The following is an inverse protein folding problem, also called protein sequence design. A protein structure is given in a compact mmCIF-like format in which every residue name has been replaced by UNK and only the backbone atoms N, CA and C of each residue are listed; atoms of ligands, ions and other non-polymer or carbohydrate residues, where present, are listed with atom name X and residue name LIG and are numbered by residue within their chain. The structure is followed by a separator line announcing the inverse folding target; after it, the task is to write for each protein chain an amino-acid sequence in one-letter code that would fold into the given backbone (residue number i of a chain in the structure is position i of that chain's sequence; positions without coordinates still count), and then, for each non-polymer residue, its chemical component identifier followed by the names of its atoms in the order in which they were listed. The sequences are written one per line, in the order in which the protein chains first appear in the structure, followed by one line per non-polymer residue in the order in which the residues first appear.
data_IF_153676584857
#
_entry.id   IF_153676584857
#
_cell.length_a   1.000
_cell.length_b   1.000
_cell.length_c   1.000
_cell.angle_alpha   90.00
_cell.angle_beta   90.00
_cell.angle_gamma   90.00
#
_symmetry.space_group_name_H-M   'P 1'
#
loop_
_entity.id
_entity.type
_entity.pdbx_description
1 polymer ?
#
# COMPACT_ATOMS: atom_id res chain seq x y z
N UNK A 1 -24.04 33.62 -50.16
CA UNK A 1 -23.10 34.42 -48.91
C UNK A 1 -22.97 33.63 -47.85
N UNK A 2 -21.42 33.83 -47.76
CA UNK A 2 -20.71 34.25 -47.27
C UNK A 2 -21.02 35.56 -46.15
N UNK A 3 -20.64 35.39 -45.12
CA UNK A 3 -19.39 35.21 -44.49
C UNK A 3 -18.66 34.96 -43.00
N UNK A 4 -17.74 34.29 -42.61
CA UNK A 4 -17.33 33.91 -41.20
C UNK A 4 -17.35 35.40 -40.30
N UNK A 5 -17.00 34.75 -39.18
CA UNK A 5 -15.73 35.25 -38.43
C UNK A 5 -15.87 35.06 -37.16
N UNK A 6 -15.12 34.23 -36.01
CA UNK A 6 -14.24 34.78 -35.10
C UNK A 6 -14.91 35.02 -33.87
N UNK A 7 -14.77 35.01 -32.51
CA UNK A 7 -13.43 34.10 -31.52
C UNK A 7 -13.56 33.80 -30.03
N UNK A 8 -13.03 32.79 -29.52
CA UNK A 8 -12.44 33.14 -28.41
C UNK A 8 -12.08 31.15 -27.92
N UNK A 9 -10.66 31.13 -27.64
CA UNK A 9 -9.45 30.00 -27.39
C UNK A 9 -9.96 29.91 -26.01
N UNK A 10 -9.97 28.85 -25.35
CA UNK A 10 -9.39 28.52 -23.91
C UNK A 10 -8.45 27.15 -24.17
N UNK A 11 -7.40 26.76 -24.36
CA UNK A 11 -6.64 25.66 -24.96
C UNK A 11 -5.93 25.97 -22.88
N UNK A 12 -5.82 25.06 -22.73
CA UNK A 12 -5.70 24.27 -21.17
C UNK A 12 -3.91 23.87 -21.40
N UNK A 13 -2.85 24.57 -21.09
CA UNK A 13 -1.38 24.60 -21.21
C UNK A 13 -1.39 23.31 -20.29
N UNK A 14 -0.57 22.32 -20.84
CA UNK A 14 0.68 21.83 -19.43
C UNK A 14 1.34 22.44 -18.97
N UNK A 15 1.98 22.70 -17.71
CA UNK A 15 3.08 22.98 -17.18
C UNK A 15 4.52 22.15 -17.38
N UNK A 16 4.73 22.53 -17.64
CA UNK A 16 6.58 22.23 -18.50
C UNK A 16 7.39 22.29 -17.26
N UNK A 17 7.74 21.44 -16.47
CA UNK A 17 8.57 21.93 -15.32
C UNK A 17 10.28 20.40 -15.60
N UNK A 18 10.89 20.63 -16.43
CA UNK A 18 12.00 20.49 -16.55
C UNK A 18 12.85 21.03 -17.04
N UNK A 19 14.08 21.40 -16.28
CA UNK A 19 15.27 22.47 -16.89
C UNK A 19 15.98 22.92 -16.18
N UNK A 20 16.87 22.98 -14.65
CA UNK A 20 18.46 23.16 -14.96
C UNK A 20 18.68 22.45 -13.99
N UNK A 21 19.86 21.92 -14.10
CA UNK A 21 21.05 21.57 -14.23
C UNK A 21 21.86 21.74 -14.74
N UNK A 22 23.08 22.36 -15.08
CA UNK A 22 24.25 22.39 -15.73
C UNK A 22 24.41 23.78 -16.33
N UNK A 23 25.04 24.67 -15.16
CA UNK A 23 26.18 25.76 -15.99
C UNK A 23 26.65 26.66 -14.21
N UNK A 24 27.65 26.85 -13.72
CA UNK A 24 28.24 27.70 -12.86
C UNK A 24 29.73 27.05 -13.09
N UNK A 25 30.27 27.54 -14.38
CA UNK A 25 32.02 27.58 -14.15
C UNK A 25 31.96 29.09 -14.57
N UNK A 26 33.25 29.37 -13.94
CA UNK A 26 34.05 30.63 -14.02
C UNK A 26 33.59 32.19 -14.38
N UNK A 27 33.62 33.01 -13.24
CA UNK A 27 34.30 34.27 -13.43
C UNK A 27 34.19 34.99 -12.10
N UNK A 28 35.42 35.30 -11.27
CA UNK A 28 35.59 36.51 -10.79
C UNK A 28 37.32 36.26 -9.95
N UNK A 29 37.46 37.50 -9.60
CA UNK A 29 39.39 37.52 -9.72
C UNK A 29 39.29 37.45 -7.74
N UNK A 30 40.97 37.78 -7.60
CA UNK A 30 41.66 37.74 -6.72
C UNK A 30 41.05 38.59 -5.27
N UNK A 31 41.31 38.08 -3.88
CA UNK A 31 42.10 38.31 -3.03
C UNK A 31 41.53 39.70 -2.00
N UNK A 32 41.69 39.16 -1.18
CA UNK A 32 41.59 39.64 0.59
C UNK A 32 41.57 38.54 1.62
N UNK A 33 42.13 38.58 2.92
CA UNK A 33 42.22 37.59 3.72
C UNK A 33 41.12 37.55 4.44
N UNK A 34 41.05 35.99 5.10
CA UNK A 34 39.47 35.79 6.17
C UNK A 34 39.56 36.14 7.67
N UNK A 35 38.93 37.16 8.16
CA UNK A 35 38.97 37.27 9.77
C UNK A 35 38.25 35.67 10.22
N UNK A 36 39.07 34.79 11.30
CA UNK A 36 38.19 33.96 11.99
C UNK A 36 36.62 34.47 12.00
N UNK A 37 35.73 33.98 12.59
CA UNK A 37 34.29 33.46 13.58
C UNK A 37 34.71 32.38 14.55
N UNK A 38 35.16 33.05 15.61
CA UNK A 38 34.64 32.45 17.12
C UNK A 38 32.95 32.13 17.13
N UNK A 39 32.96 31.03 17.85
CA UNK A 39 31.27 30.43 18.81
C UNK A 39 30.83 29.54 17.87
N UNK A 40 29.96 28.90 18.33
CA UNK A 40 30.06 27.20 19.03
C UNK A 40 29.69 26.68 18.36
N UNK A 41 29.65 25.18 18.10
CA UNK A 41 28.90 23.93 17.82
C UNK A 41 28.08 23.84 18.71
N UNK A 42 26.53 23.98 17.89
CA UNK A 42 25.10 23.95 18.15
C UNK A 42 25.59 21.81 18.21
N UNK A 43 25.62 21.16 19.92
CA UNK A 43 25.51 19.71 19.36
C UNK A 43 23.90 19.54 19.58
N UNK A 44 23.25 18.80 17.92
CA UNK A 44 22.25 18.89 17.97
C UNK A 44 22.47 17.15 18.09
N UNK A 45 21.43 16.59 19.44
CA UNK A 45 21.48 15.28 19.74
C UNK A 45 20.97 14.10 18.80
N UNK A 46 22.05 13.01 18.98
CA UNK A 46 21.88 12.23 18.14
C UNK A 46 20.97 10.65 18.83
N UNK A 47 19.90 11.16 19.12
CA UNK A 47 19.08 10.44 19.87
C UNK A 47 18.16 10.39 19.11
N UNK A 48 18.31 9.73 17.87
CA UNK A 48 17.20 9.39 16.97
C UNK A 48 17.01 7.68 17.11
N UNK A 49 16.52 7.45 17.69
CA UNK A 49 15.76 5.79 17.67
C UNK A 49 16.04 5.07 16.49
N UNK A 50 17.36 4.10 16.05
CA UNK A 50 17.62 3.11 15.26
C UNK A 50 16.37 2.83 14.10
N UNK A 51 16.57 2.76 13.11
CA UNK A 51 15.32 2.50 12.34
C UNK A 51 15.12 1.14 12.54
N UNK A 52 13.54 0.71 13.13
CA UNK A 52 12.72 -0.43 12.92
C UNK A 52 13.23 -1.33 11.81
N UNK A 53 14.09 -2.52 12.67
CA UNK A 53 14.93 -3.36 11.66
C UNK A 53 14.01 -4.42 10.92
N UNK A 54 14.19 -4.32 9.57
CA UNK A 54 13.04 -5.19 9.10
C UNK A 54 12.61 -6.61 9.76
N UNK A 55 11.25 -7.01 9.48
CA UNK A 55 10.71 -8.49 10.12
C UNK A 55 12.19 -9.77 9.56
N UNK A 56 12.19 -10.02 10.66
CA UNK A 56 13.57 -11.14 10.41
C UNK A 56 13.65 -12.35 9.06
N UNK A 57 11.76 -12.19 9.00
CA UNK A 57 11.52 -13.32 8.02
C UNK A 57 12.04 -12.63 6.55
N UNK A 58 11.82 -11.54 6.22
CA UNK A 58 11.98 -10.62 5.28
C UNK A 58 13.25 -11.32 3.93
N UNK A 59 14.62 -11.48 4.93
CA UNK A 59 15.28 -12.29 3.51
C UNK A 59 15.17 -13.55 3.49
N UNK A 60 13.84 -14.38 4.45
CA UNK A 60 14.22 -15.73 3.54
C UNK A 60 13.09 -15.71 2.89
N UNK A 61 11.66 -14.46 2.79
CA UNK A 61 11.03 -14.63 1.76
C UNK A 61 11.85 -14.13 0.52
N UNK A 62 12.69 -13.49 0.62
CA UNK A 62 13.77 -12.91 -0.77
C UNK A 62 14.19 -13.70 -1.50
N UNK A 63 14.71 -14.66 -0.58
CA UNK A 63 15.33 -15.71 -0.96
C UNK A 63 14.61 -17.00 -2.01
N UNK A 64 13.25 -17.20 -1.14
CA UNK A 64 12.61 -18.63 -1.41
C UNK A 64 12.50 -18.71 -2.60
N UNK A 65 12.40 -19.68 -3.37
CA UNK A 65 12.16 -19.88 -4.48
C UNK A 65 10.80 -19.42 -5.11
N UNK A 66 10.08 -19.16 -6.67
CA UNK A 66 8.57 -19.17 -7.01
C UNK A 66 8.02 -20.21 -6.63
N UNK A 67 6.67 -20.13 -6.13
CA UNK A 67 5.73 -21.35 -5.22
C UNK A 67 4.54 -21.97 -6.34
N UNK A 68 5.48 -23.06 -6.31
CA UNK A 68 3.84 -23.70 -6.90
C UNK A 68 3.09 -24.49 -6.56
N UNK A 69 2.57 -23.57 -5.38
CA UNK A 69 1.42 -24.45 -4.24
C UNK A 69 0.10 -23.41 -4.55
N UNK A 70 0.10 -23.47 -5.54
CA UNK A 70 -1.10 -22.74 -6.35
C UNK A 70 -2.71 -23.00 -6.37
N UNK A 71 -3.04 -24.32 -5.87
CA UNK A 71 -4.14 -24.88 -5.47
C UNK A 71 -4.15 -25.90 -3.67
N UNK A 72 -5.16 -25.84 -3.33
CA UNK A 72 -5.69 -26.39 -2.03
C UNK A 72 -5.64 -27.66 -1.60
N UNK A 73 -5.31 -28.09 -1.53
CA UNK A 73 -5.53 -30.03 -1.40
C UNK A 73 -6.51 -30.18 0.10
N UNK A 74 -6.45 -31.25 0.78
CA UNK A 74 -7.33 -31.57 2.07
C UNK A 74 -5.92 -31.35 2.95
N UNK A 75 -4.67 -30.91 2.69
CA UNK A 75 -3.91 -30.71 3.77
C UNK A 75 -3.41 -29.39 3.63
N UNK A 76 -3.66 -28.70 2.99
CA UNK A 76 -3.15 -27.22 3.16
C UNK A 76 -2.80 -26.68 1.47
N UNK A 77 -2.31 -25.86 1.48
CA UNK A 77 -1.14 -25.76 -0.55
C UNK A 77 -0.48 -27.09 -1.04
N UNK A 78 -1.48 -26.79 -2.18
CA UNK A 78 -0.39 -28.03 -2.92
C UNK A 78 0.16 -27.82 -4.40
N UNK A 79 0.58 -28.26 -5.44
CA UNK A 79 0.95 -27.94 -6.72
C UNK A 79 -0.52 -28.48 -7.28
N UNK A 80 -0.78 -27.83 -8.55
CA UNK A 80 -1.71 -28.15 -9.25
C UNK A 80 -1.61 -29.60 -9.71
N UNK A 81 -2.91 -30.76 -10.16
CA UNK A 81 -2.64 -31.96 -10.47
C UNK A 81 -2.28 -32.07 -11.58
N UNK A 82 -2.70 -30.86 -12.48
CA UNK A 82 -1.85 -30.70 -14.50
C UNK A 82 -0.93 -29.49 -14.07
N UNK A 83 -0.10 -29.52 -14.20
CA UNK A 83 1.01 -28.21 -14.32
C UNK A 83 0.14 -27.70 -16.13
N UNK A 84 -0.88 -27.01 -16.02
CA UNK A 84 -0.86 -25.97 -16.74
C UNK A 84 0.18 -25.49 -17.78
N UNK A 85 0.78 -25.73 -18.55
CA UNK A 85 1.41 -25.06 -19.44
C UNK A 85 1.03 -23.97 -20.40
N UNK A 86 -0.41 -23.43 -20.17
CA UNK A 86 -1.29 -22.98 -20.99
C UNK A 86 -0.77 -21.02 -20.46
N UNK A 87 0.28 -20.60 -20.78
CA UNK A 87 0.35 -19.51 -20.56
C UNK A 87 1.41 -18.87 -21.31
N UNK A 88 2.21 -20.01 -22.12
CA UNK A 88 3.44 -19.51 -23.00
C UNK A 88 3.81 -18.67 -23.39
N UNK A 89 2.18 -18.26 -24.74
CA UNK A 89 2.75 -17.56 -26.25
C UNK A 89 2.63 -16.13 -26.11
N UNK A 90 1.91 -15.40 -25.29
CA UNK A 90 1.95 -13.80 -24.55
C UNK A 90 3.36 -13.72 -23.92
N UNK A 91 3.46 -14.63 -23.33
CA UNK A 91 5.11 -14.35 -22.20
C UNK A 91 6.06 -14.65 -22.74
N UNK A 92 6.20 -15.21 -24.04
CA UNK A 92 8.00 -15.27 -24.79
C UNK A 92 8.11 -14.61 -25.21
N UNK A 93 7.37 -13.30 -26.07
CA UNK A 93 6.96 -11.70 -26.49
C UNK A 93 7.93 -10.63 -25.29
N UNK A 94 7.76 -11.21 -24.58
CA UNK A 94 8.32 -9.51 -23.66
C UNK A 94 9.80 -9.52 -23.25
N UNK A 95 10.20 -9.44 -23.29
CA UNK A 95 11.86 -8.89 -22.71
C UNK A 95 12.04 -8.33 -22.06
N UNK A 96 11.44 -8.13 -20.85
CA UNK A 96 11.35 -7.44 -19.83
C UNK A 96 10.38 -7.59 -18.56
N UNK A 97 10.32 -7.49 -17.17
CA UNK A 97 9.69 -7.29 -15.94
C UNK A 97 8.38 -6.89 -16.50
N UNK A 98 9.17 -4.97 -16.40
CA UNK A 98 8.10 -4.14 -16.89
C UNK A 98 6.72 -4.40 -18.19
N UNK A 99 7.56 -5.26 -19.11
CA UNK A 99 6.64 -5.54 -20.41
C UNK A 99 5.72 -6.37 -20.16
N UNK A 100 6.22 -7.17 -18.96
CA UNK A 100 5.38 -8.37 -18.61
C UNK A 100 4.13 -8.09 -17.39
N UNK A 101 4.78 -6.94 -16.57
CA UNK A 101 3.92 -6.57 -15.86
C UNK A 101 2.65 -5.28 -16.41
N UNK A 102 3.30 -4.48 -17.48
CA UNK A 102 2.23 -4.33 -18.58
C UNK A 102 1.08 -5.19 -19.08
N UNK A 103 1.58 -6.59 -19.54
CA UNK A 103 0.86 -7.85 -20.28
C UNK A 103 -0.38 -7.71 -19.20
N UNK A 104 0.62 -8.31 -17.69
CA UNK A 104 -0.49 -8.85 -16.86
C UNK A 104 -1.55 -7.56 -16.59
N UNK A 105 -1.35 -6.36 -16.72
CA UNK A 105 -2.35 -5.23 -16.31
C UNK A 105 -3.28 -4.82 -17.13
N UNK A 106 -2.71 -5.40 -18.67
CA UNK A 106 -3.59 -5.79 -19.54
C UNK A 106 -4.37 -6.32 -19.92
N UNK A 107 -4.28 -7.61 -19.11
CA UNK A 107 -5.08 -9.13 -18.70
C UNK A 107 -6.34 -9.01 -18.36
N UNK A 108 -7.80 -9.01 -18.53
CA UNK A 108 -8.95 -8.93 -18.07
C UNK A 108 -9.32 -10.15 -17.40
N UNK A 109 -8.95 -11.04 -18.05
CA UNK A 109 -8.88 -12.57 -17.18
C UNK A 109 -8.35 -12.62 -15.78
N UNK A 110 -9.70 -12.80 -14.72
CA UNK A 110 -8.52 -13.32 -13.57
C UNK A 110 -7.46 -13.95 -13.67
N UNK A 111 -8.07 -15.31 -13.79
CA UNK A 111 -6.82 -16.60 -13.83
C UNK A 111 -6.06 -16.58 -14.89
N UNK A 112 -6.19 -15.89 -16.06
CA UNK A 112 -4.78 -15.95 -16.55
C UNK A 112 -4.01 -14.78 -16.37
N UNK A 113 -4.73 -13.57 -15.59
CA UNK A 113 -3.78 -12.62 -14.91
C UNK A 113 -3.11 -13.05 -13.84
N UNK A 114 -3.40 -13.92 -12.83
CA UNK A 114 -2.69 -15.04 -11.89
C UNK A 114 -1.57 -15.73 -12.54
N UNK A 115 -1.89 -16.42 -13.82
CA UNK A 115 -0.77 -17.22 -14.37
C UNK A 115 -0.07 -16.41 -15.16
N UNK A 116 -0.16 -15.44 -15.63
CA UNK A 116 0.99 -14.77 -16.24
C UNK A 116 2.01 -13.95 -14.86
N UNK A 117 0.99 -13.78 -14.11
CA UNK A 117 1.67 -12.68 -13.01
C UNK A 117 2.56 -13.89 -12.66
N UNK A 118 2.72 -15.27 -11.99
CA UNK A 118 3.56 -16.69 -12.07
C UNK A 118 4.61 -16.81 -13.50
N UNK A 119 4.34 -16.49 -14.15
CA UNK A 119 5.10 -16.46 -15.42
C UNK A 119 5.76 -15.52 -15.26
N UNK A 120 5.55 -14.34 -15.40
CA UNK A 120 6.68 -13.16 -14.95
C UNK A 120 7.28 -13.38 -14.00
N UNK A 121 7.10 -13.43 -12.70
CA UNK A 121 7.65 -13.80 -11.75
C UNK A 121 8.78 -14.92 -11.94
N UNK A 122 8.92 -15.98 -12.11
CA UNK A 122 9.29 -17.01 -12.79
C UNK A 122 10.51 -16.72 -13.83
N UNK A 123 10.18 -15.87 -14.95
CA UNK A 123 10.67 -15.43 -15.59
C UNK A 123 12.22 -14.58 -14.94
N UNK A 124 11.86 -13.70 -13.98
CA UNK A 124 12.82 -12.48 -13.72
C UNK A 124 13.41 -13.64 -12.92
N UNK A 125 13.32 -14.26 -11.51
CA UNK A 125 13.97 -15.08 -11.33
C UNK A 125 14.79 -16.02 -12.34
N UNK A 126 14.48 -15.74 -13.35
CA UNK A 126 15.76 -16.80 -14.36
C UNK A 126 16.58 -16.14 -15.16
N UNK A 127 16.51 -14.76 -15.02
CA UNK A 127 17.05 -13.51 -15.55
C UNK A 127 17.07 -12.60 -16.04
N UNK A 128 15.72 -12.60 -16.68
CA UNK A 128 14.78 -11.74 -16.91
C UNK A 128 15.36 -10.44 -16.19
N UNK A 129 15.42 -8.91 -16.89
CA UNK A 129 15.75 -7.85 -16.71
C UNK A 129 14.19 -7.00 -16.58
N UNK A 130 14.85 -5.74 -16.13
CA UNK A 130 13.63 -4.63 -15.13
C UNK A 130 12.69 -4.39 -16.17
N UNK A 131 13.50 -3.52 -17.39
CA UNK A 131 13.40 -3.13 -18.56
C UNK A 131 12.44 -1.72 -18.32
N UNK A 132 11.64 -1.26 -19.11
CA UNK A 132 10.88 -0.02 -19.04
C UNK A 132 9.63 -0.42 -20.48
N UNK A 133 8.61 -0.31 -19.48
CA UNK A 133 7.09 -0.26 -20.27
C UNK A 133 6.26 1.01 -20.06
N UNK A 134 5.39 1.33 -20.29
CA UNK A 134 4.36 2.28 -19.95
C UNK A 134 3.03 1.70 -19.10
N UNK A 135 2.78 2.13 -17.98
CA UNK A 135 1.86 1.38 -17.18
C UNK A 135 0.57 1.81 -17.93
N UNK A 136 -0.69 1.09 -18.41
CA UNK A 136 -1.85 1.66 -18.32
C UNK A 136 -2.88 2.81 -17.40
N UNK A 137 -3.60 3.09 -17.88
CA UNK A 137 -4.55 4.43 -16.88
C UNK A 137 -4.96 3.14 -16.10
N UNK A 138 -5.67 2.40 -16.40
CA UNK A 138 -6.02 1.18 -15.69
C UNK A 138 -5.66 -0.39 -15.64
N UNK A 139 -5.44 -0.80 -14.64
CA UNK A 139 -5.92 -2.64 -14.89
C UNK A 139 -7.30 -2.94 -15.62
N UNK A 140 -7.00 -3.61 -16.65
CA UNK A 140 -8.35 -4.18 -17.69
C UNK A 140 -8.56 -4.95 -16.64
N UNK A 141 -10.29 -5.33 -16.83
CA UNK A 141 -10.96 -5.97 -16.01
C UNK A 141 -12.45 -7.09 -16.71
N UNK A 142 -12.78 -7.98 -16.45
CA UNK A 142 -13.98 -8.91 -17.31
C UNK A 142 -15.30 -7.85 -16.87
N UNK A 143 -16.18 -7.95 -17.98
CA UNK A 143 -17.29 -7.40 -17.60
C UNK A 143 -18.40 -7.69 -16.31
N UNK A 144 -17.92 -8.68 -15.18
CA UNK A 144 -17.76 -8.70 -13.87
C UNK A 144 -16.48 -8.82 -13.34
N UNK A 145 -16.85 -8.86 -11.40
CA UNK A 145 -17.65 -8.66 -11.15
C UNK A 145 -18.31 -7.24 -11.51
N UNK A 146 -19.33 -6.40 -11.11
CA UNK A 146 -20.14 -5.03 -11.17
C UNK A 146 -19.76 -4.60 -10.07
N UNK A 147 -18.62 -3.59 -10.29
CA UNK A 147 -18.26 -2.27 -9.52
C UNK A 147 -19.45 -1.31 -9.60
N UNK A 148 -19.73 -1.44 -8.16
CA UNK A 148 -20.10 -0.27 -7.24
C UNK A 148 -19.54 0.85 -6.16
N UNK A 149 -20.33 2.00 -5.52
CA UNK A 149 -19.45 2.59 -4.58
C UNK A 149 -19.85 2.02 -3.39
N UNK A 150 -18.91 2.36 -2.69
CA UNK A 150 -19.06 1.72 -1.40
C UNK A 150 -20.02 1.61 -0.20
N UNK A 151 -20.68 2.59 -0.63
CA UNK A 151 -22.24 2.98 -0.12
C UNK A 151 -23.21 2.34 -0.97
N UNK A 152 -23.19 1.48 -1.63
CA UNK A 152 -24.05 0.89 -2.83
C UNK A 152 -23.65 -0.93 -2.51
N UNK A 153 -23.03 -0.99 -2.05
CA UNK A 153 -22.35 -2.75 -1.78
C UNK A 153 -23.60 -3.16 -0.53
N UNK A 154 -24.02 -4.25 -1.27
CA UNK A 154 -25.14 -5.01 -0.76
C UNK A 154 -24.18 -6.03 -0.04
N UNK A 155 -24.80 -6.23 1.50
CA UNK A 155 -25.06 -7.39 2.18
C UNK A 155 -25.09 -9.01 2.01
N UNK A 156 -24.62 -9.67 2.00
CA UNK A 156 -24.21 -11.07 2.28
C UNK A 156 -26.37 -11.24 2.29
N UNK A 157 -26.92 -10.98 3.30
CA UNK A 157 -28.06 -11.35 3.65
C UNK A 157 -28.99 -10.55 2.78
N UNK A 158 -29.27 -9.57 2.53
CA UNK A 158 -29.60 -8.80 1.32
C UNK A 158 -29.28 -9.39 0.11
N UNK A 159 -28.40 -10.24 -0.18
CA UNK A 159 -27.92 -10.74 -1.71
C UNK A 159 -28.61 -11.93 -1.85
N UNK A 160 -28.99 -12.88 -0.41
CA UNK A 160 -29.42 -14.03 -0.06
C UNK A 160 -28.79 -15.07 -0.42
N UNK A 161 -27.38 -14.65 -0.04
CA UNK A 161 -25.77 -15.26 -0.21
C UNK A 161 -25.09 -15.54 1.17
N UNK A 162 -24.63 -17.11 1.35
CA UNK A 162 -23.94 -17.37 2.20
C UNK A 162 -22.51 -16.39 2.70
N UNK A 163 -22.68 -16.14 3.94
CA UNK A 163 -21.78 -15.33 4.85
C UNK A 163 -20.43 -16.06 3.90
N UNK A 164 -19.91 -17.15 4.32
CA UNK A 164 -18.54 -17.59 4.04
C UNK A 164 -18.25 -17.37 2.52
N UNK A 165 -19.36 -17.70 1.26
CA UNK A 165 -19.16 -17.27 -0.18
C UNK A 165 -18.97 -15.88 -0.38
N UNK A 166 -19.75 -14.91 0.28
CA UNK A 166 -19.30 -13.63 0.21
C UNK A 166 -18.23 -12.71 1.02
N UNK A 167 -17.79 -13.49 1.87
CA UNK A 167 -15.93 -13.37 2.28
C UNK A 167 -14.96 -13.57 1.78
N UNK A 168 -15.07 -14.64 0.73
CA UNK A 168 -14.09 -15.30 0.02
C UNK A 168 -14.37 -14.35 -1.51
N UNK A 169 -15.57 -13.95 -1.83
CA UNK A 169 -15.39 -13.56 -2.84
C UNK A 169 -15.17 -11.72 -2.53
N UNK A 170 -14.62 -11.03 -1.80
CA UNK A 170 -14.46 -10.25 -1.45
C UNK A 170 -13.05 -10.00 -1.39
N UNK A 171 -12.50 -11.19 -0.81
CA UNK A 171 -11.35 -11.56 -0.46
C UNK A 171 -10.24 -11.93 -1.82
N UNK A 172 -10.92 -12.70 -2.83
CA UNK A 172 -10.81 -12.60 -4.06
C UNK A 172 -10.67 -11.36 -4.88
N UNK A 173 -11.41 -10.45 -4.53
CA UNK A 173 -11.48 -8.81 -5.26
C UNK A 173 -10.15 -8.32 -4.78
N UNK A 174 -9.50 -8.46 -3.34
CA UNK A 174 -8.59 -7.41 -3.07
C UNK A 174 -7.49 -7.97 -3.20
N UNK A 175 -7.59 -9.56 -3.21
CA UNK A 175 -6.07 -10.61 -3.94
C UNK A 175 -6.02 -9.40 -5.43
N UNK A 176 -6.94 -9.80 -6.19
CA UNK A 176 -6.64 -9.48 -7.29
C UNK A 176 -6.42 -8.03 -8.02
N UNK A 177 -7.27 -7.36 -6.69
CA UNK A 177 -6.26 -5.55 -6.68
C UNK A 177 -4.51 -5.62 -6.40
N UNK A 178 -4.32 -6.69 -5.60
CA UNK A 178 -2.97 -6.52 -4.87
C UNK A 178 -2.45 -6.84 -5.91
N UNK A 179 -2.49 -8.18 -7.20
CA UNK A 179 -2.18 -8.30 -7.96
C UNK A 179 -1.75 -6.65 -9.41
N UNK A 180 -2.62 -6.36 -8.95
CA UNK A 180 -2.73 -5.21 -10.01
C UNK A 180 -1.61 -4.22 -9.34
N UNK A 181 -1.84 -3.69 -8.43
CA UNK A 181 -1.19 -2.84 -7.42
C UNK A 181 0.14 -2.96 -7.40
N UNK A 182 0.99 -4.37 -7.25
CA UNK A 182 2.36 -4.85 -7.26
C UNK A 182 2.44 -4.46 -8.52
N UNK A 183 1.99 -5.22 -9.83
CA UNK A 183 2.42 -4.70 -11.27
C UNK A 183 2.47 -3.49 -11.67
N UNK A 184 1.45 -2.44 -11.39
CA UNK A 184 1.06 -1.26 -11.24
C UNK A 184 2.42 -0.54 -10.59
N UNK A 185 3.07 -0.76 -9.38
CA UNK A 185 4.19 -0.57 -8.93
C UNK A 185 5.23 -0.70 -9.59
N UNK A 186 5.35 -1.99 -10.23
CA UNK A 186 6.66 -2.44 -11.11
C UNK A 186 7.12 -1.58 -12.37
N UNK A 187 5.86 -1.40 -13.15
CA UNK A 187 5.99 -1.07 -14.61
C UNK A 187 6.16 0.90 -14.41
N UNK A 188 5.23 1.18 -13.61
CA UNK A 188 5.10 3.04 -13.45
C UNK A 188 6.53 3.34 -13.40
N UNK A 189 7.34 2.86 -11.91
CA UNK A 189 8.36 3.25 -11.44
C UNK A 189 9.68 2.67 -12.10
N UNK A 190 9.42 2.04 -13.12
CA UNK A 190 10.05 1.10 -14.35
C UNK A 190 11.45 2.35 -14.43
N UNK A 191 10.85 3.52 -14.81
CA UNK A 191 11.79 4.91 -15.08
C UNK A 191 12.88 4.96 -14.05
N UNK A 192 12.73 4.83 -12.81
CA UNK A 192 13.41 4.72 -11.36
C UNK A 192 14.39 3.98 -11.38
N UNK A 193 14.35 3.09 -12.38
CA UNK A 193 15.60 1.55 -11.84
C UNK A 193 16.66 2.18 -11.35
N UNK A 194 17.19 3.38 -11.97
CA UNK A 194 18.73 3.56 -11.16
C UNK A 194 18.71 3.73 -10.21
N UNK A 195 17.94 4.58 -10.04
CA UNK A 195 17.68 5.34 -8.20
C UNK A 195 17.05 3.83 -7.04
N UNK A 196 15.76 3.26 -7.42
CA UNK A 196 15.64 2.67 -6.91
C UNK A 196 16.32 0.85 -6.71
N UNK A 197 17.04 0.41 -7.82
CA UNK A 197 17.67 -0.10 -8.42
C UNK A 197 16.96 -2.11 -8.49
N UNK A 198 17.22 -2.99 -8.25
CA UNK A 198 16.52 -4.06 -9.15
C UNK A 198 15.68 -4.56 -8.11
N UNK A 199 16.52 -4.76 -6.65
CA UNK A 199 15.33 -5.05 -5.40
C UNK A 199 14.38 -4.50 -5.33
N UNK A 200 13.89 -3.44 -5.85
CA UNK A 200 12.51 -2.74 -5.53
C UNK A 200 11.45 -3.63 -6.63
N UNK A 201 11.90 -3.75 -7.70
CA UNK A 201 10.84 -4.40 -8.89
C UNK A 201 10.86 -5.88 -9.06
N UNK A 202 12.14 -6.53 -8.11
CA UNK A 202 11.80 -7.78 -7.95
C UNK A 202 11.12 -8.01 -6.31
N UNK A 203 10.96 -7.55 -5.46
CA UNK A 203 10.36 -7.19 -4.36
C UNK A 203 8.95 -7.14 -4.80
N UNK A 204 8.65 -6.64 -5.42
CA UNK A 204 7.18 -5.90 -6.11
C UNK A 204 6.47 -7.14 -6.58
N UNK A 205 7.35 -7.61 -7.91
CA UNK A 205 6.74 -8.06 -8.42
C UNK A 205 6.24 -9.58 -7.99
N UNK A 206 7.54 -10.59 -6.32
CA UNK A 206 7.58 -11.26 -5.61
C UNK A 206 6.31 -11.22 -5.16
N UNK A 207 5.63 -9.89 -4.38
CA UNK A 207 4.31 -9.46 -3.95
C UNK A 207 3.14 -10.15 -4.95
N UNK A 208 3.09 -9.11 -5.95
CA UNK A 208 2.02 -9.53 -7.08
C UNK A 208 2.55 -11.38 -7.39
N UNK A 209 3.23 -11.93 -7.01
CA UNK A 209 3.04 -13.44 -7.56
C UNK A 209 2.35 -14.40 -6.48
N UNK A 210 2.48 -13.91 -5.02
CA UNK A 210 1.89 -13.92 -3.91
C UNK A 210 0.54 -13.61 -3.51
N UNK A 211 0.21 -12.57 -4.39
CA UNK A 211 -1.35 -12.05 -4.42
C UNK A 211 -1.74 -13.09 -5.50
N UNK A 212 -1.21 -13.55 -6.63
CA UNK A 212 -2.03 -14.15 -7.24
C UNK A 212 -2.19 -15.80 -7.02
N UNK A 213 -1.90 -16.12 -6.36
CA UNK A 213 -1.39 -17.52 -5.05
C UNK A 213 -2.49 -17.45 -4.58
N UNK A 214 -2.71 -16.34 -3.85
CA UNK A 214 -3.93 -16.46 -2.87
C UNK A 214 -5.37 -15.53 -3.44
N UNK A 215 -5.33 -15.28 -4.43
CA UNK A 215 -6.24 -15.17 -5.20
C UNK A 215 -6.78 -16.55 -6.18
N UNK A 216 -5.86 -17.34 -6.46
CA UNK A 216 -6.33 -18.84 -6.94
C UNK A 216 -7.13 -20.00 -5.75
N UNK A 217 -6.24 -19.81 -4.42
CA UNK A 217 -6.85 -19.81 -3.39
C UNK A 217 -8.60 -19.66 -2.77
N UNK A 218 -8.82 -18.35 -2.88
CA UNK A 218 -10.02 -18.17 -2.55
C UNK A 218 -11.09 -18.38 -4.48
N UNK A 219 -10.27 -18.26 -5.51
CA UNK A 219 -11.29 -18.45 -6.33
C UNK A 219 -11.47 -19.85 -6.37
N UNK A 220 -10.83 -21.18 -5.97
CA UNK A 220 -10.95 -22.02 -5.99
C UNK A 220 -11.81 -22.63 -4.76
N UNK A 221 -11.55 -21.46 -4.01
CA UNK A 221 -12.89 -22.39 -2.93
C UNK A 221 -14.08 -21.76 -2.78
N UNK A 222 -14.37 -20.54 -3.70
CA UNK A 222 -15.67 -20.31 -4.22
C UNK A 222 -16.32 -20.91 -4.75
N UNK A 223 -15.42 -21.52 -6.21
CA UNK A 223 -15.88 -23.02 -6.81
C UNK A 223 -16.83 -24.14 -6.43
N UNK A 224 -15.90 -24.23 -5.34
CA UNK A 224 -15.94 -25.60 -4.46
C UNK A 224 -17.40 -25.21 -3.47
N UNK A 225 -17.76 -23.91 -3.10
CA UNK A 225 -18.81 -23.66 -2.29
C UNK A 225 -20.44 -22.93 -3.66
N UNK A 226 -19.60 -23.04 -4.60
CA UNK A 226 -20.69 -22.88 -6.01
C UNK A 226 -20.74 -21.78 -6.46
N UNK A 227 -19.89 -20.51 -6.06
CA UNK A 227 -19.80 -19.41 -6.62
C UNK A 227 -18.52 -18.88 -7.51
N UNK A 228 -18.61 -18.21 -8.10
CA UNK A 228 -17.90 -17.55 -9.00
C UNK A 228 -17.44 -16.37 -8.70
N UNK A 229 -16.02 -15.64 -8.74
CA UNK A 229 -15.60 -14.71 -8.82
C UNK A 229 -16.22 -13.83 -9.98
N UNK A 230 -16.76 -12.99 -9.03
CA UNK A 230 -17.92 -12.02 -10.09
C UNK A 230 -19.23 -11.68 -10.12
N UNK A 231 -19.45 -13.14 -9.13
CA UNK A 231 -20.83 -13.07 -9.18
C UNK A 231 -21.87 -12.06 -7.76
N UNK A 232 -20.83 -11.38 -7.09
CA UNK A 232 -21.01 -10.27 -6.01
C UNK A 232 -20.76 -9.19 -6.56
N UNK A 233 -21.18 -7.97 -6.51
CA UNK A 233 -20.95 -6.50 -6.73
C UNK A 233 -19.56 -6.17 -5.67
N UNK A 234 -18.45 -5.41 -6.33
CA UNK A 234 -17.65 -5.02 -5.62
C UNK A 234 -17.31 -3.41 -5.98
N UNK A 235 -16.63 -2.99 -4.65
CA UNK A 235 -16.05 -1.31 -4.89
C UNK A 235 -14.74 -1.61 -5.37
N UNK A 236 -14.67 -0.44 -6.07
CA UNK A 236 -12.92 0.11 -6.58
C UNK A 236 -12.16 1.21 -5.52
N UNK A 237 -12.13 1.16 -4.91
CA UNK A 237 -11.39 1.56 -3.84
C UNK A 237 -9.82 1.50 -3.34
N UNK A 238 -9.15 0.31 -3.79
CA UNK A 238 -8.01 -0.36 -3.40
C UNK A 238 -7.08 0.93 -4.98
N UNK A 239 -7.88 0.36 -6.20
CA UNK A 239 -7.21 1.56 -7.61
C UNK A 239 -7.60 3.01 -7.38
N UNK A 240 -8.43 3.49 -6.67
CA UNK A 240 -8.60 4.43 -6.67
C UNK A 240 -7.44 5.19 -5.49
N UNK A 241 -7.02 4.56 -4.28
CA UNK A 241 -6.19 5.14 -3.74
C UNK A 241 -4.76 4.48 -4.64
N UNK A 242 -5.02 3.65 -4.77
CA UNK A 242 -3.37 3.68 -6.17
C UNK A 242 -3.47 4.59 -7.20
N UNK A 243 -4.07 4.90 -7.71
CA UNK A 243 -4.43 6.26 -8.66
C UNK A 243 -4.08 7.33 -8.37
N UNK A 244 -4.11 7.82 -7.17
CA UNK A 244 -3.53 8.89 -6.52
C UNK A 244 -2.38 9.05 -6.06
N UNK A 245 -1.94 8.06 -6.00
CA UNK A 245 -0.30 7.78 -5.38
C UNK A 245 0.58 7.60 -6.92
N UNK A 246 -0.17 7.52 -8.01
CA UNK A 246 0.68 7.48 -9.68
C UNK A 246 2.01 8.28 -10.04
N UNK A 247 2.17 9.31 -8.90
CA UNK A 247 2.88 9.85 -9.95
C UNK A 247 4.57 10.19 -8.47
N UNK A 248 4.04 9.62 -7.61
CA UNK A 248 5.52 9.68 -6.14
C UNK A 248 5.21 8.60 -5.82
N UNK A 249 6.18 7.73 -5.65
CA UNK A 249 6.91 6.29 -4.95
C UNK A 249 7.07 6.32 -3.70
N UNK A 250 7.29 7.98 -2.81
CA UNK A 250 7.04 7.82 -1.55
C UNK A 250 5.71 7.47 -1.22
N UNK A 251 4.66 8.16 -1.72
CA UNK A 251 3.04 8.10 -1.60
C UNK A 251 2.37 6.66 -1.57
N UNK A 252 3.21 6.14 -3.47
CA UNK A 252 2.75 4.68 -3.63
C UNK A 252 3.12 3.58 -2.08
N UNK A 253 3.98 3.96 -1.73
CA UNK A 253 4.62 3.28 -0.71
C UNK A 253 3.97 3.47 1.19
N UNK A 254 3.47 4.68 0.97
CA UNK A 254 2.57 5.04 2.42
C UNK A 254 1.26 4.40 2.07
N UNK A 255 0.88 4.96 0.97
CA UNK A 255 -0.75 4.92 0.46
C UNK A 255 -1.15 3.46 0.21
N UNK A 256 -0.29 2.70 -0.11
CA UNK A 256 -1.04 1.25 -0.68
C UNK A 256 -0.10 0.23 0.48
N UNK A 257 1.01 -0.61 0.53
CA UNK A 257 1.77 -1.00 1.56
C UNK A 257 1.72 -1.21 2.85
N UNK A 258 1.93 0.30 3.32
CA UNK A 258 1.77 0.74 4.41
C UNK A 258 0.42 1.13 5.47
N UNK A 259 -0.41 1.51 4.69
CA UNK A 259 -1.98 1.33 4.70
C UNK A 259 -3.01 0.57 3.95
N UNK A 260 -2.92 -0.08 2.69
CA UNK A 260 -4.11 -1.06 2.15
C UNK A 260 -3.64 -2.30 2.85
N UNK A 261 -2.56 -2.71 3.01
CA UNK A 261 -2.00 -3.90 2.77
C UNK A 261 -1.81 -4.45 4.44
N UNK A 262 -1.43 -3.09 5.17
CA UNK A 262 -1.39 -3.21 7.13
C UNK A 262 -3.01 -3.55 7.48
N UNK A 263 -4.13 -3.22 6.62
CA UNK A 263 -5.41 -3.34 6.76
C UNK A 263 -5.23 -5.19 7.08
N UNK A 264 -4.97 -5.77 5.94
CA UNK A 264 -4.92 -7.23 6.01
C UNK A 264 -4.41 -7.88 7.54
N UNK A 265 -3.40 -7.65 7.53
CA UNK A 265 -2.87 -7.66 9.08
C UNK A 265 -4.31 -7.71 10.07
N UNK A 266 -4.70 -6.47 10.00
CA UNK A 266 -5.63 -6.07 11.36
C UNK A 266 -6.93 -6.69 11.05
N UNK A 267 -7.80 -7.72 9.95
CA UNK A 267 -8.32 -8.17 9.63
C UNK A 267 -8.44 -9.99 9.67
N UNK A 268 -7.22 -10.15 9.14
CA UNK A 268 -6.70 -11.52 9.00
C UNK A 268 -7.88 -12.53 10.00
N UNK A 269 -7.12 -12.31 11.84
CA UNK A 269 -7.46 -13.00 12.53
C UNK A 269 -9.04 -13.04 12.77
N UNK A 270 -9.71 -11.76 12.53
CA UNK A 270 -11.37 -11.70 12.67
C UNK A 270 -11.71 -13.01 11.62
N UNK A 271 -11.31 -12.43 10.43
CA UNK A 271 -11.89 -13.04 9.27
C UNK A 271 -12.05 -14.99 9.70
N UNK A 272 -10.76 -15.44 9.95
CA UNK A 272 -10.78 -16.75 10.58
C UNK A 272 -11.56 -16.62 11.35
N UNK A 273 -11.82 -16.34 12.75
CA UNK A 273 -12.50 -16.63 13.70
C UNK A 273 -13.82 -16.79 13.20
N UNK A 274 -14.42 -15.63 12.37
CA UNK A 274 -15.99 -15.75 11.68
C UNK A 274 -16.07 -16.70 10.79
N UNK A 275 -15.10 -17.44 10.31
CA UNK A 275 -15.08 -18.75 9.19
C UNK A 275 -15.31 -19.73 10.43
N UNK A 276 -14.62 -20.11 11.14
CA UNK A 276 -14.73 -21.13 12.85
C UNK A 276 -15.88 -21.29 12.96
N UNK A 277 -16.45 -19.91 13.85
CA UNK A 277 -17.51 -20.06 13.69
C UNK A 277 -19.28 -20.11 13.03
N UNK A 278 -18.77 -20.34 12.05
CA UNK A 278 -19.22 -20.71 10.77
C UNK A 278 -19.12 -22.03 10.68
N UNK A 279 -18.24 -23.12 11.22
CA UNK A 279 -17.91 -24.33 11.06
C UNK A 279 -16.83 -24.71 9.82
N UNK A 280 -16.76 -23.50 8.72
CA UNK A 280 -16.06 -23.59 7.49
C UNK A 280 -14.51 -23.30 7.58
N UNK A 281 -13.79 -24.51 8.03
CA UNK A 281 -12.17 -24.81 8.88
C UNK A 281 -12.07 -24.62 7.61
N UNK A 282 -11.91 -25.33 6.57
CA UNK A 282 -11.25 -25.20 5.42
C UNK A 282 -11.08 -23.33 4.17
N UNK A 283 -12.32 -22.93 4.98
CA UNK A 283 -12.17 -21.25 4.69
C UNK A 283 -11.46 -20.53 5.46
N UNK A 284 -11.32 -21.15 6.70
CA UNK A 284 -10.53 -20.50 7.82
C UNK A 284 -9.26 -20.47 7.50
N UNK A 285 -8.56 -21.29 7.29
CA UNK A 285 -7.29 -22.22 6.81
C UNK A 285 -6.48 -21.67 6.02
N UNK A 286 -7.54 -22.02 4.55
CA UNK A 286 -6.98 -20.29 3.52
C UNK A 286 -6.74 -18.94 4.04
N UNK A 287 -7.43 -18.37 4.85
CA UNK A 287 -7.56 -17.16 5.02
C UNK A 287 -6.43 -17.02 6.16
N UNK A 288 -6.44 -18.15 7.05
CA UNK A 288 -5.19 -17.88 8.04
C UNK A 288 -3.60 -17.89 7.18
N UNK A 289 -3.72 -18.85 6.15
CA UNK A 289 -2.34 -18.79 5.35
C UNK A 289 -2.30 -17.51 4.78
N UNK A 290 -3.09 -16.85 3.93
CA UNK A 290 -2.88 -15.80 3.58
C UNK A 290 -2.73 -14.16 4.68
N UNK A 291 -3.04 -14.56 5.44
CA UNK A 291 -2.96 -13.51 6.86
C UNK A 291 -1.99 -13.45 7.55
N UNK A 292 -0.41 -14.69 7.47
CA UNK A 292 0.63 -15.05 7.58
C UNK A 292 1.61 -14.52 6.73
N UNK A 293 1.24 -14.72 5.75
CA UNK A 293 1.94 -14.05 3.91
C UNK A 293 2.08 -12.96 3.50
N UNK A 294 0.81 -12.00 3.98
CA UNK A 294 0.76 -10.37 4.48
C UNK A 294 1.61 -10.05 5.07
N UNK A 295 2.21 -10.48 6.02
CA UNK A 295 3.20 -9.83 6.91
C UNK A 295 4.78 -9.39 5.68
N UNK A 296 5.05 -10.02 5.48
CA UNK A 296 6.29 -10.01 3.83
C UNK A 296 5.95 -8.93 3.71
N UNK A 297 4.28 -8.42 2.99
CA UNK A 297 3.99 -7.64 1.99
C UNK A 297 4.52 -6.28 2.59
N UNK A 298 3.87 -6.27 3.81
CA UNK A 298 3.52 -4.90 4.47
C UNK A 298 5.06 -4.47 5.41
N UNK A 299 6.48 -5.49 5.28
CA UNK A 299 7.42 -5.29 5.77
C UNK A 299 8.41 -4.77 4.58
N UNK A 300 8.38 -5.57 3.30
CA UNK A 300 8.56 -4.75 1.77
C UNK A 300 8.46 -2.98 1.63
N UNK A 301 7.09 -2.98 1.91
CA UNK A 301 6.75 -1.79 2.09
C UNK A 301 7.18 -0.92 3.11
N UNK A 302 7.68 -1.36 4.42
CA UNK A 302 7.99 -0.25 5.02
C UNK A 302 9.89 -0.57 4.63
N UNK A 303 10.35 -1.29 4.23
CA UNK A 303 11.86 -1.57 3.91
C UNK A 303 12.19 -0.15 3.04
N UNK A 304 11.30 -0.26 1.65
CA UNK A 304 11.51 0.13 0.81
C UNK A 304 11.09 1.84 0.81
N UNK A 305 9.63 2.25 1.91
CA UNK A 305 9.66 3.40 2.24
C UNK A 305 10.77 4.30 3.40
N UNK A 306 10.93 3.31 4.14
CA UNK A 306 12.80 3.93 5.03
C UNK A 306 13.94 3.63 3.92
N UNK A 307 13.83 3.22 2.93
CA UNK A 307 14.54 3.86 2.21
C UNK A 307 14.77 5.07 1.04
N UNK A 308 13.45 5.17 0.67
CA UNK A 308 13.18 6.20 -0.25
C UNK A 308 13.24 7.44 1.08
N UNK A 309 12.59 7.50 2.03
CA UNK A 309 12.74 8.79 2.91
C UNK A 309 14.30 8.86 2.98
N UNK A 310 15.41 7.90 3.68
CA UNK A 310 16.76 8.16 3.59
C UNK A 310 17.47 8.92 2.61
N UNK A 311 16.74 8.13 0.87
CA UNK A 311 17.61 8.91 0.01
C UNK A 311 17.01 10.91 -0.10
N UNK A 312 15.48 10.51 -0.12
CA UNK A 312 15.08 12.03 0.05
C UNK A 312 15.64 12.99 0.92
N UNK A 313 15.93 12.20 2.31
CA UNK A 313 16.80 13.01 3.36
C UNK A 313 15.53 13.59 3.99
N UNK A 314 14.48 12.95 4.50
CA UNK A 314 13.58 13.20 5.07
C UNK A 314 13.42 12.07 6.13
N UNK A 315 12.40 12.49 7.00
CA UNK A 315 12.59 11.82 8.30
C UNK A 315 11.25 11.11 8.06
N UNK A 316 11.12 9.47 8.32
CA UNK A 316 10.18 8.57 7.80
C UNK A 316 8.64 8.86 8.42
N UNK A 317 8.45 9.27 9.53
CA UNK A 317 7.10 9.44 10.65
C UNK A 317 6.53 10.84 10.12
N UNK A 318 7.32 11.79 9.88
CA UNK A 318 6.58 13.29 9.49
C UNK A 318 6.39 13.02 8.09
N UNK A 319 7.27 11.96 7.21
CA UNK A 319 6.71 11.84 6.04
C UNK A 319 5.57 10.97 5.56
N UNK A 320 5.26 9.98 6.48
CA UNK A 320 4.05 9.18 6.30
C UNK A 320 2.99 9.98 6.48
N UNK A 321 2.89 10.83 7.56
CA UNK A 321 1.89 11.54 8.22
C UNK A 321 1.17 12.81 7.28
N UNK A 322 2.10 13.47 6.76
CA UNK A 322 2.76 14.32 5.32
C UNK A 322 1.77 13.68 4.09
N UNK A 323 2.16 12.23 4.02
CA UNK A 323 1.91 11.78 2.69
C UNK A 323 0.00 11.31 2.44
N UNK A 324 -0.12 10.86 4.14
CA UNK A 324 -1.55 10.57 4.35
C UNK A 324 -2.66 11.37 4.71
N UNK A 325 -2.00 12.57 5.02
CA UNK A 325 -3.33 14.09 4.90
C UNK A 325 -2.99 14.55 3.52
N UNK A 326 -1.39 14.65 2.44
CA UNK A 326 -2.00 14.94 1.43
C UNK A 326 -3.12 14.24 0.14
N UNK A 327 -2.84 12.55 0.21
CA UNK A 327 -3.71 11.86 -0.41
C UNK A 327 -4.92 11.80 0.03
N UNK A 328 -5.42 12.36 1.31
CA UNK A 328 -6.29 11.74 2.23
C UNK A 328 -7.01 10.04 1.90
N UNK A 329 -6.05 9.73 2.74
CA UNK A 329 -6.33 8.51 3.32
C UNK A 329 -6.79 8.55 4.92
N UNK A 330 -7.40 7.82 5.07
CA UNK A 330 -7.87 7.41 6.24
C UNK A 330 -7.23 6.38 7.13
N UNK A 331 -6.61 6.67 7.94
CA UNK A 331 -6.29 5.16 9.16
C UNK A 331 -7.32 5.66 9.74
N UNK A 332 -8.09 4.04 10.31
CA UNK A 332 -8.81 4.03 11.61
C UNK A 332 -8.84 2.65 11.29
N UNK A 333 -8.50 2.03 12.98
CA UNK A 333 -8.59 1.18 13.53
C UNK A 333 -10.18 0.24 13.45
N UNK A 334 -9.71 -1.37 14.29
CA UNK A 334 -9.08 -1.03 15.30
C UNK A 334 -7.98 -2.16 14.30
N UNK A 335 -7.11 -1.72 14.96
CA UNK A 335 -5.34 -2.50 14.75
C UNK A 335 -4.97 -2.94 15.45
N UNK A 336 -4.19 -4.11 14.54
CA UNK A 336 -3.46 -5.65 15.44
C UNK A 336 -2.11 -4.96 15.53
N UNK A 337 -2.14 -4.63 16.56
CA UNK A 337 -0.63 -4.00 17.03
C UNK A 337 0.34 -5.26 16.76
N UNK A 338 0.33 -6.26 17.25
CA UNK A 338 1.35 -7.35 17.07
C UNK A 338 1.54 -7.52 16.11
N UNK A 339 0.65 -7.76 14.64
CA UNK A 339 1.00 -8.12 13.97
C UNK A 339 1.54 -6.92 13.06
N UNK A 340 1.29 -5.81 13.18
CA UNK A 340 2.17 -4.10 12.91
C UNK A 340 3.37 -4.20 13.31
N UNK A 341 3.59 -4.41 14.81
CA UNK A 341 4.53 -4.44 15.52
C UNK A 341 5.99 -5.54 14.37
N UNK A 342 5.10 -6.64 14.41
CA UNK A 342 6.13 -7.64 13.74
C UNK A 342 6.50 -7.26 12.64
N UNK A 343 5.27 -6.63 11.83
CA UNK A 343 6.22 -6.09 10.10
C UNK A 343 7.04 -4.49 10.56
N UNK A 344 7.32 -4.67 11.28
CA UNK A 344 7.94 -3.01 12.02
C UNK A 344 7.29 -1.54 11.74
N UNK A 345 5.95 -1.48 11.43
CA UNK A 345 5.30 -0.42 11.69
C UNK A 345 5.20 0.44 13.04
N UNK A 346 6.07 1.42 12.98
CA UNK A 346 6.19 1.79 14.19
C UNK A 346 4.84 2.79 14.61
N UNK A 347 4.38 2.30 16.03
CA UNK A 347 3.06 2.94 16.29
C UNK A 347 2.46 4.14 16.28
N UNK A 348 3.75 5.12 16.41
CA UNK A 348 3.01 6.75 16.08
C UNK A 348 3.16 7.43 15.03
N UNK A 349 3.47 6.39 13.93
CA UNK A 349 2.80 6.74 12.54
C UNK A 349 1.26 6.49 12.46
N UNK A 350 0.74 5.80 13.06
CA UNK A 350 -0.79 5.07 12.56
C UNK A 350 -1.96 5.51 14.16
N UNK A 351 -1.47 5.58 15.17
CA UNK A 351 -2.05 5.92 16.59
C UNK A 351 -2.45 7.69 16.33
N UNK A 352 -3.78 8.14 15.98
CA UNK A 352 -3.54 9.56 16.69
C UNK A 352 -2.99 10.05 18.51
N UNK A 353 -2.13 10.68 17.59
CA UNK A 353 -2.11 11.62 19.50
C UNK A 353 -3.18 12.01 20.26
N UNK A 354 -3.39 10.77 20.75
CA UNK A 354 -4.23 11.50 22.30
C UNK A 354 -4.20 12.85 22.37
N UNK A 355 -5.07 13.96 22.22
CA UNK A 355 -4.53 15.32 22.68
C UNK A 355 -4.42 15.27 24.40
N UNK A 356 -3.61 14.65 25.12
CA UNK A 356 -3.74 15.05 26.18
C UNK A 356 -2.55 15.77 26.24
N UNK A 357 -2.92 17.01 25.91
CA UNK A 357 -2.46 18.63 26.22
C UNK A 357 -3.39 18.74 27.38
N UNK A 358 -2.91 18.28 28.78
CA UNK A 358 -3.66 19.18 29.58
C UNK A 358 -4.31 19.78 29.32
N UNK A 359 -5.35 20.26 29.77
CA UNK A 359 -6.50 21.89 29.90
C UNK A 359 -5.29 22.52 30.90
N UNK A 360 -4.27 22.68 30.96
CA UNK A 360 -3.66 23.61 31.57
C UNK A 360 -3.99 25.51 31.04
N UNK A 361 -4.31 25.99 32.31
CA UNK A 361 -4.70 27.22 32.71
C UNK A 361 -5.97 27.22 32.36
N UNK A 362 -7.40 26.43 32.51
CA UNK A 362 -8.16 26.37 32.84
C UNK A 362 -8.92 26.09 34.23
N UNK A 363 -8.25 24.78 34.63
CA UNK A 363 -8.18 24.54 35.97
C UNK A 363 -7.48 25.41 37.26
N UNK A 364 -6.73 26.42 36.95
CA UNK A 364 -6.23 27.12 37.63
C UNK A 364 -6.50 28.45 37.61
N UNK A 365 -7.25 28.78 36.92
CA UNK A 365 -8.39 30.05 36.99
C UNK A 365 -9.48 29.86 37.51
N UNK A 366 -10.22 28.35 37.48
CA UNK A 366 -11.04 27.65 38.45
C UNK A 366 -11.10 27.53 39.82
N UNK A 367 -9.51 27.44 40.40
CA UNK A 367 -8.91 27.43 41.59
C UNK A 367 -8.88 28.81 42.11
N UNK A 368 -8.43 29.54 41.24
CA UNK A 368 -8.20 30.88 41.64
C UNK A 368 -9.42 31.62 41.84
N UNK A 369 -10.61 31.19 40.81
CA UNK A 369 -12.16 32.00 41.28
C UNK A 369 -12.72 31.32 42.58
N UNK A 370 -12.43 30.00 42.49
CA UNK A 370 -12.56 29.50 44.10
C UNK A 370 -12.09 30.15 44.94
N UNK A 371 -11.12 30.31 45.58
CA UNK A 371 -10.35 31.06 46.40
C UNK A 371 -11.01 32.70 46.05
N UNK A 372 -10.76 33.14 45.26
CA UNK A 372 -10.99 34.95 45.65
C UNK A 372 -12.80 34.65 45.91
N UNK A 373 -13.75 34.00 45.79
CA UNK A 373 -15.15 33.82 46.13
C UNK A 373 -15.10 33.57 47.43
N UNK A 374 -14.51 32.37 48.44
CA UNK A 374 -14.21 32.11 49.63
C UNK A 374 -13.75 33.09 50.62
N UNK A 375 -12.59 34.04 49.90
CA UNK A 375 -11.63 35.48 50.56
C UNK A 375 -13.29 36.39 50.61
N UNK A 376 -14.27 36.74 49.50
CA UNK A 376 -14.89 37.27 49.48
C UNK A 376 -16.31 37.24 50.58
N UNK A 377 -16.15 36.18 50.79
CA UNK A 377 -17.36 35.67 52.37
C UNK A 377 -17.14 35.72 53.40
N UNK A 378 -15.45 35.76 53.52
CA UNK A 378 -15.03 35.40 54.31
C UNK A 378 -14.90 37.56 55.09
N UNK A 379 -14.58 38.06 53.94
CA UNK A 379 -14.89 39.68 54.46
C UNK A 379 -16.23 40.00 54.30
N UNK A 380 -17.31 39.74 53.51
CA UNK A 380 -18.66 39.73 54.25
C UNK A 380 -19.23 39.59 55.72
N UNK A 381 -18.77 38.47 56.18
CA UNK A 381 -18.83 37.89 57.60
C UNK A 381 -18.36 38.88 58.63
N UNK A 382 -17.31 39.48 58.28
CA UNK A 382 -16.61 40.38 59.68
C UNK A 382 -17.15 41.82 59.25
N UNK A 383 -17.60 41.79 58.35
CA UNK A 383 -17.88 43.27 58.41
C UNK A 383 -19.74 43.48 58.44
N UNK A 384 -20.45 42.37 59.31
CA UNK A 384 -21.36 42.36 59.20
C UNK A 384 -22.22 42.13 60.62
#
# INVERSE_FOLDING_TARGET
MCVKKLNKLRTFRPRRYYKRIRRYRRSQPDSHKPPQPTSPICELRRDAPAPALPWPGLHAWRRAPPSDLRTWGPHGPCAPPDADEAGSEGASASSSLAEMGALVLSTADPLAKARLTHAAFTRWVAGLPVGLAGAPDHPARPDKPIVVTQKEITTHKQMGVPLNAYMLHMLAHVELNAIDLAWDTVVRFSPLRDTLGDGFFADFARVADDESRHFRWYSQRLTELGFSYGDMPVHNLLWRECAKSSSDVSARLAVIPLVQEARGLDAGPRLVHKLLGFGDHRSADIVNKVAEEELAHVSVGLHWFLKVCQMMGRVPDATFRDLIKEHDVVLKGPFNYSARDEAGIPREWYEEKLKHEKPSKLLEVHDRLACIVEMEKENTSLNG
#
